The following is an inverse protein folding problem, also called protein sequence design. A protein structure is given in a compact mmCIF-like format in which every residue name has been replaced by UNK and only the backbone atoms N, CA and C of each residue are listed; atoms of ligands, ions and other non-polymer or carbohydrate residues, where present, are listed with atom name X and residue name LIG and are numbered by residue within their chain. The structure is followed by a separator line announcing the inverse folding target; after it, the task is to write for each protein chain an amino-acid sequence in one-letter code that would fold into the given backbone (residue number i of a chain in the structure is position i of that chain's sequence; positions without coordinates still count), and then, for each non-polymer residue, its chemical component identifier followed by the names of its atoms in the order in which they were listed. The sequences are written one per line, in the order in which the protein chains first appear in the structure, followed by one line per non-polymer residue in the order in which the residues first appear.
data_IF_913960050541
#
_entry.id   IF_913960050541
#
_cell.length_a   1.000
_cell.length_b   1.000
_cell.length_c   1.000
_cell.angle_alpha   90.00
_cell.angle_beta   90.00
_cell.angle_gamma   90.00
#
_symmetry.space_group_name_H-M   'P 1'
#
loop_
_entity.id
_entity.type
_entity.pdbx_description
1 polymer ?
#
# COMPACT_ATOMS: atom_id res chain seq x y z
N UNK A 1 -16.76 -13.62 31.38
CA UNK A 1 -15.71 -13.95 30.63
C UNK A 1 -15.40 -12.84 29.64
N UNK A 2 -14.71 -11.66 29.64
CA UNK A 2 -14.17 -11.05 28.87
C UNK A 2 -13.48 -11.80 27.83
N UNK A 3 -14.74 -11.53 26.17
CA UNK A 3 -14.01 -11.89 25.25
C UNK A 3 -13.20 -10.74 24.49
N UNK A 4 -11.97 -11.33 24.41
CA UNK A 4 -10.59 -10.40 23.86
C UNK A 4 -10.98 -9.91 22.85
N UNK A 5 -11.34 -8.59 22.44
CA UNK A 5 -11.24 -8.33 21.14
C UNK A 5 -10.60 -7.72 20.41
N UNK A 6 -10.14 -7.75 19.53
CA UNK A 6 -8.65 -7.32 18.57
C UNK A 6 -8.88 -5.96 18.00
N UNK A 7 -8.15 -4.76 18.29
CA UNK A 7 -8.74 -3.50 17.43
C UNK A 7 -7.60 -3.55 16.93
N UNK A 8 -8.10 -3.27 15.67
CA UNK A 8 -6.76 -3.14 14.29
C UNK A 8 -7.03 -1.60 13.42
N UNK A 9 -5.88 -1.11 13.14
CA UNK A 9 -6.14 -0.44 12.39
C UNK A 9 -5.16 -0.29 11.00
N UNK A 10 -5.98 -0.23 9.80
CA UNK A 10 -5.00 -0.53 8.59
C UNK A 10 -4.82 1.07 8.07
N UNK A 11 -3.79 1.79 7.84
CA UNK A 11 -2.99 3.07 7.73
C UNK A 11 -2.51 3.09 6.11
N UNK A 12 -3.10 3.69 5.29
CA UNK A 12 -2.40 4.14 4.44
C UNK A 12 -2.56 5.69 4.25
N UNK A 13 -0.87 5.71 4.04
CA UNK A 13 0.08 7.16 3.35
C UNK A 13 -0.17 7.00 2.00
N UNK A 14 -1.00 8.26 1.87
CA UNK A 14 -1.55 8.69 0.60
C UNK A 14 -0.67 10.27 0.38
N UNK A 15 -0.67 10.82 -0.52
CA UNK A 15 -0.17 12.53 -0.61
C UNK A 15 -0.75 12.92 -0.12
N UNK A 16 -1.97 13.16 -0.23
CA UNK A 16 -2.70 14.52 0.52
C UNK A 16 -3.82 14.13 1.42
N UNK A 17 -4.07 12.73 1.55
CA UNK A 17 -5.04 11.81 2.74
C UNK A 17 -4.24 10.89 3.84
N UNK A 18 -4.49 10.73 4.36
CA UNK A 18 -4.48 9.41 5.36
C UNK A 18 -5.75 8.66 5.66
N UNK A 19 -5.64 7.22 4.86
CA UNK A 19 -6.93 6.74 5.32
C UNK A 19 -6.55 5.28 6.57
N UNK A 20 -7.50 5.59 7.18
CA UNK A 20 -8.01 4.93 8.73
C UNK A 20 -9.01 4.02 8.36
N UNK A 21 -8.38 2.45 8.37
CA UNK A 21 -9.44 1.67 8.32
C UNK A 21 -9.38 0.73 9.83
N UNK A 22 -9.99 1.11 10.74
CA UNK A 22 -10.48 0.75 11.55
C UNK A 22 -11.02 -0.83 11.81
N UNK A 23 -10.63 -1.73 12.53
CA UNK A 23 -11.32 -2.93 12.53
C UNK A 23 -11.82 -3.42 13.54
N UNK A 24 -12.55 -4.07 14.44
CA UNK A 24 -12.80 -5.05 15.33
C UNK A 24 -12.80 -6.29 15.03
N UNK A 25 -12.11 -7.48 15.82
CA UNK A 25 -12.08 -8.72 15.35
C UNK A 25 -12.92 -9.56 16.58
N UNK A 26 -13.74 -10.52 15.92
CA UNK A 26 -14.01 -11.47 17.20
C UNK A 26 -12.89 -12.30 17.69
N UNK A 27 -13.06 -13.03 18.74
CA UNK A 27 -12.40 -14.31 19.49
C UNK A 27 -11.56 -15.44 18.53
N UNK A 28 -12.81 -15.64 17.19
CA UNK A 28 -12.85 -16.62 16.01
C UNK A 28 -12.14 -15.76 14.76
N UNK A 29 -11.29 -14.56 15.16
CA UNK A 29 -10.66 -13.78 14.07
C UNK A 29 -12.00 -12.97 12.78
N UNK A 30 -13.18 -13.30 13.55
CA UNK A 30 -14.13 -12.68 12.13
C UNK A 30 -13.88 -11.05 12.05
N UNK A 31 -14.07 -10.47 11.01
CA UNK A 31 -14.28 -8.95 10.98
C UNK A 31 -15.90 -8.54 11.39
N UNK A 32 -15.93 -7.94 12.94
CA UNK A 32 -17.30 -7.39 13.65
C UNK A 32 -17.52 -6.42 12.86
N UNK A 33 -16.38 -5.08 12.87
CA UNK A 33 -16.67 -3.99 12.09
C UNK A 33 -15.78 -3.28 11.48
N UNK A 34 -16.12 -2.64 10.53
CA UNK A 34 -14.83 -1.95 9.80
C UNK A 34 -15.86 -0.22 9.90
N UNK A 35 -14.52 0.35 10.14
CA UNK A 35 -14.87 2.17 10.10
C UNK A 35 -13.77 2.79 8.97
N UNK A 36 -14.16 3.37 7.77
CA UNK A 36 -13.27 3.93 7.59
C UNK A 36 -13.26 5.76 7.61
N UNK A 37 -12.22 5.80 8.32
CA UNK A 37 -11.84 7.49 8.53
C UNK A 37 -10.76 7.95 7.67
N UNK A 38 -11.13 9.46 7.34
CA UNK A 38 -10.30 10.07 6.14
C UNK A 38 -9.17 11.37 7.18
N UNK A 39 -8.10 11.37 6.57
CA UNK A 39 -7.61 12.60 7.27
C UNK A 39 -7.25 13.60 6.46
N UNK A 40 -7.40 14.95 5.83
CA UNK A 40 -6.69 15.56 5.24
C UNK A 40 -5.36 16.10 5.56
N UNK A 41 -4.22 15.59 4.97
CA UNK A 41 -3.21 16.31 5.64
C UNK A 41 -2.29 17.73 4.62
N UNK A 42 -2.55 18.38 5.58
CA UNK A 42 -2.32 19.87 5.08
C UNK A 42 -0.78 20.31 4.18
N UNK A 43 -0.96 19.78 2.95
CA UNK A 43 0.25 19.92 1.61
C UNK A 43 0.52 18.68 2.03
N UNK A 44 1.72 18.83 0.54
CA UNK A 44 2.33 17.54 0.21
C UNK A 44 3.58 17.28 1.52
N UNK A 45 3.37 15.84 2.31
CA UNK A 45 4.04 15.37 3.09
C UNK A 45 5.13 14.57 2.28
N UNK A 46 4.97 13.62 1.26
CA UNK A 46 5.94 13.54 0.36
C UNK A 46 7.12 14.06 -0.11
N UNK A 47 7.05 15.79 0.00
CA UNK A 47 8.12 17.10 0.22
C UNK A 47 8.63 17.51 1.33
N UNK A 48 7.90 17.58 2.30
CA UNK A 48 8.08 17.61 3.54
C UNK A 48 8.08 16.32 4.79
N UNK A 49 8.70 15.67 4.85
CA UNK A 49 8.77 14.15 5.82
C UNK A 49 8.72 14.57 7.22
N UNK A 50 8.58 15.89 7.99
CA UNK A 50 8.31 16.10 8.93
C UNK A 50 6.60 16.22 9.52
N UNK A 51 6.01 16.77 8.22
CA UNK A 51 4.50 17.27 8.39
C UNK A 51 4.29 15.98 8.62
N UNK A 52 4.74 14.44 8.18
CA UNK A 52 3.70 13.59 8.50
C UNK A 52 3.81 12.98 10.25
N UNK A 53 4.99 13.27 10.68
CA UNK A 53 4.80 13.27 11.90
C UNK A 53 3.71 13.78 12.97
N UNK A 54 3.80 15.14 12.73
CA UNK A 54 2.34 15.72 12.86
C UNK A 54 1.04 15.08 12.84
N UNK A 55 0.57 14.78 11.05
CA UNK A 55 -0.49 14.35 11.08
C UNK A 55 -0.89 12.55 11.77
N UNK A 56 0.44 12.27 11.82
CA UNK A 56 0.65 10.73 12.35
C UNK A 56 -0.33 11.02 13.51
N UNK A 57 0.39 11.88 14.85
CA UNK A 57 -0.09 12.17 15.76
C UNK A 57 -1.60 12.74 16.42
N UNK A 58 -1.78 13.22 14.97
CA UNK A 58 -2.74 14.07 15.18
C UNK A 58 -4.38 13.11 14.80
N UNK A 59 -3.52 11.66 13.88
CA UNK A 59 -5.03 11.15 13.53
C UNK A 59 -4.91 9.54 14.80
N UNK A 60 -3.84 9.62 15.49
CA UNK A 60 -4.22 8.58 17.02
C UNK A 60 -4.94 9.52 17.71
N UNK A 61 -4.79 10.84 18.07
CA UNK A 61 -5.87 11.97 19.09
C UNK A 61 -7.05 11.45 18.22
N UNK A 62 -7.36 12.21 17.20
CA UNK A 62 -8.56 12.20 16.94
C UNK A 62 -9.83 10.86 16.40
N UNK A 63 -8.79 9.65 16.02
CA UNK A 63 -9.39 8.36 15.59
C UNK A 63 -9.57 7.48 16.82
N UNK A 64 -8.44 7.99 17.65
CA UNK A 64 -8.59 7.23 19.55
C UNK A 64 -7.44 5.71 18.94
N UNK A 65 -6.56 5.94 18.32
CA UNK A 65 -5.78 4.49 17.72
C UNK A 65 -4.30 4.23 18.85
N UNK A 66 -4.51 4.85 20.08
CA UNK A 66 -4.10 3.69 21.21
C UNK A 66 -4.44 2.88 21.43
N UNK A 67 -3.63 1.91 21.61
CA UNK A 67 -3.84 0.15 21.95
C UNK A 67 -4.43 -0.55 20.53
N UNK A 68 -3.99 0.30 19.26
CA UNK A 68 -4.77 -0.91 17.99
C UNK A 68 -3.17 -1.54 17.82
N UNK A 69 -3.61 -2.56 17.60
CA UNK A 69 -2.71 -3.40 16.44
C UNK A 69 -2.50 -2.68 15.05
N UNK A 70 -1.34 -1.78 15.04
CA UNK A 70 -1.89 -1.13 13.55
C UNK A 70 -0.45 -1.68 12.40
N UNK A 71 -1.26 -1.39 11.03
CA UNK A 71 -0.45 -1.71 9.95
C UNK A 71 -0.05 -0.48 8.90
N UNK A 72 1.18 -0.52 8.51
CA UNK A 72 1.22 1.30 7.69
C UNK A 72 1.24 -0.03 6.21
N UNK A 73 0.34 0.59 5.73
CA UNK A 73 0.83 0.49 4.12
C UNK A 73 1.63 2.14 3.15
N UNK A 74 2.27 1.55 2.56
CA UNK A 74 3.38 2.84 2.13
C UNK A 74 2.98 2.95 0.54
N UNK A 75 2.95 4.36 -0.01
CA UNK A 75 3.13 4.00 -1.30
C UNK A 75 3.49 5.94 -1.64
N UNK A 76 3.59 5.94 -3.25
CA UNK A 76 3.89 7.13 -3.00
C UNK A 76 5.58 7.42 -4.03
N UNK A 77 6.25 8.53 -4.29
CA UNK A 77 7.37 8.73 -5.18
C UNK A 77 8.62 8.21 -4.99
N UNK A 78 8.56 7.66 -3.55
CA UNK A 78 10.13 7.71 -2.25
C UNK A 78 9.98 6.20 -2.51
N UNK A 79 8.83 5.14 -2.64
CA UNK A 79 8.86 3.64 -2.68
C UNK A 79 9.10 3.00 -3.64
N UNK A 80 10.51 2.89 -3.81
CA UNK A 80 11.26 2.13 -4.60
C UNK A 80 10.50 0.47 -5.06
N UNK A 81 10.13 0.55 -5.84
CA UNK A 81 10.12 -1.35 -5.93
C UNK A 81 10.76 -1.67 -7.46
N UNK A 82 11.65 -2.83 -6.79
CA UNK A 82 12.48 -3.33 -8.75
C UNK A 82 12.57 -4.91 -8.24
N UNK A 83 12.37 -5.93 -9.62
CA UNK A 83 12.41 -7.02 -9.70
C UNK A 83 14.47 -6.94 -9.65
N UNK A 84 14.52 -8.03 -8.93
CA UNK A 84 16.08 -8.32 -8.79
C UNK A 84 16.22 -9.86 -9.55
N UNK A 85 17.62 -10.29 -10.16
CA UNK A 85 18.21 -11.77 -10.57
C UNK A 85 19.13 -11.57 -9.52
N UNK A 86 19.03 -12.77 -8.32
CA UNK A 86 19.85 -13.25 -7.37
C UNK A 86 20.44 -14.42 -7.35
N UNK A 87 21.48 -14.53 -7.35
CA UNK A 87 22.20 -16.34 -7.50
C UNK A 87 21.85 -16.99 -5.87
N UNK A 88 20.69 -16.70 -5.65
CA UNK A 88 20.20 -17.32 -4.05
C UNK A 88 18.84 -17.56 -3.95
N UNK A 89 18.63 -18.69 -3.92
CA UNK A 89 16.60 -18.46 -3.37
C UNK A 89 16.80 -18.62 -1.55
N UNK A 90 17.92 -18.03 -0.61
CA UNK A 90 17.49 -17.52 0.42
C UNK A 90 17.65 -16.04 0.73
N UNK A 91 16.30 -15.75 1.74
CA UNK A 91 16.19 -14.67 2.10
C UNK A 91 17.31 -13.47 2.48
N UNK A 92 18.23 -14.16 3.12
CA UNK A 92 19.13 -13.98 4.35
C UNK A 92 20.32 -13.51 3.26
N UNK A 93 20.90 -14.22 2.14
CA UNK A 93 21.83 -14.29 1.52
C UNK A 93 21.33 -13.27 0.42
N UNK A 94 20.05 -13.17 -0.34
CA UNK A 94 19.36 -12.27 -0.79
C UNK A 94 19.56 -10.73 -0.53
N UNK A 95 19.06 -10.60 0.99
CA UNK A 95 19.18 -9.45 1.32
C UNK A 95 21.07 -8.56 1.39
N UNK A 96 21.77 -9.62 2.15
CA UNK A 96 23.03 -9.08 1.94
C UNK A 96 23.83 -9.13 0.71
N UNK A 97 23.30 -9.22 -0.41
CA UNK A 97 23.90 -8.83 -2.15
C UNK A 97 23.29 -7.71 -2.41
N UNK A 98 22.27 -7.32 -1.57
CA UNK A 98 20.94 -6.26 -2.24
C UNK A 98 21.63 -5.43 -0.98
N UNK A 99 22.57 -5.15 0.07
CA UNK A 99 22.86 -4.09 0.75
C UNK A 99 23.86 -3.64 -0.17
N UNK A 100 24.79 -4.54 -0.73
CA UNK A 100 25.47 -3.99 -1.92
C UNK A 100 25.23 -3.45 -3.24
N UNK A 101 24.35 -3.30 -3.41
CA UNK A 101 23.83 -3.35 -5.22
C UNK A 101 23.49 -1.56 -4.75
N UNK A 102 23.98 -1.15 -5.93
CA UNK A 102 23.59 0.29 -6.35
C UNK A 102 21.70 0.27 -6.67
N UNK A 103 21.25 -0.94 -6.68
CA UNK A 103 19.56 -0.74 -7.69
C UNK A 103 18.87 -0.27 -6.17
N UNK A 104 19.54 -0.40 -5.03
CA UNK A 104 18.49 0.02 -4.08
C UNK A 104 19.32 1.70 -3.60
N UNK A 105 18.83 2.75 -4.70
CA UNK A 105 19.24 4.23 -4.48
C UNK A 105 20.65 4.63 -4.90
N UNK A 106 21.18 6.01 -5.10
CA UNK A 106 22.25 6.48 -5.69
C UNK A 106 23.14 6.61 -4.16
N UNK A 107 22.82 5.67 -3.19
CA UNK A 107 23.92 5.33 -2.16
C UNK A 107 24.13 6.62 -1.16
N UNK A 108 23.29 7.93 -1.70
CA UNK A 108 23.05 9.07 -0.53
C UNK A 108 22.05 8.96 0.74
N UNK A 109 21.03 7.95 0.61
CA UNK A 109 19.68 7.55 0.91
C UNK A 109 19.97 6.22 1.32
N UNK A 110 20.02 6.39 3.00
CA UNK A 110 19.57 4.72 3.47
C UNK A 110 18.49 4.43 2.89
N UNK A 111 17.84 3.25 2.93
CA UNK A 111 16.69 2.93 2.90
C UNK A 111 16.63 1.65 3.52
N UNK A 112 15.11 1.63 4.32
CA UNK A 112 14.75 0.33 5.18
C UNK A 112 14.31 -0.54 3.78
N UNK A 113 14.26 -1.91 3.68
CA UNK A 113 14.01 -2.35 2.66
C UNK A 113 13.46 -3.94 3.39
N UNK A 114 12.75 -4.69 2.09
CA UNK A 114 12.58 -5.95 2.12
C UNK A 114 12.24 -6.96 0.74
N UNK A 115 12.22 -8.28 0.78
CA UNK A 115 12.75 -8.77 -0.71
C UNK A 115 11.63 -9.88 0.03
N UNK A 116 11.06 -10.43 -1.54
CA UNK A 116 10.30 -11.19 -1.53
C UNK A 116 10.66 -12.27 -2.89
N UNK A 117 10.81 -13.37 -2.89
CA UNK A 117 11.16 -14.15 -3.52
C UNK A 117 10.03 -15.09 -4.66
N UNK A 118 10.43 -14.43 -5.81
CA UNK A 118 9.17 -13.94 -7.55
C UNK A 118 8.58 -16.46 -7.41
N UNK A 119 7.85 -16.23 -7.74
CA UNK A 119 7.48 -17.70 -7.79
C UNK A 119 7.82 -18.59 -9.34
N UNK A 120 8.36 -17.61 -10.27
CA UNK A 120 9.17 -18.27 -11.25
C UNK A 120 10.59 -18.77 -10.79
N UNK A 121 10.17 -20.00 -12.13
CA UNK A 121 11.74 -20.69 -12.10
C UNK A 121 12.69 -19.98 -12.30
N UNK A 122 13.93 -20.65 -11.83
CA UNK A 122 15.54 -19.87 -12.02
C UNK A 122 15.97 -19.88 -13.35
N UNK A 123 15.93 -18.92 -14.13
CA UNK A 123 16.91 -18.62 -15.65
C UNK A 123 18.16 -18.65 -14.97
N UNK A 124 19.00 -19.49 -15.99
CA UNK A 124 20.53 -19.13 -16.07
C UNK A 124 21.36 -19.14 -13.84
N UNK A 125 20.05 -19.69 -13.74
CA UNK A 125 20.78 -19.94 -12.01
C UNK A 125 20.41 -19.00 -10.90
N UNK A 126 19.39 -17.65 -12.04
CA UNK A 126 19.28 -17.01 -11.07
C UNK A 126 17.66 -16.67 -11.08
N UNK A 127 17.85 -16.21 -9.24
CA UNK A 127 16.26 -16.05 -8.85
C UNK A 127 15.34 -14.97 -8.53
N UNK A 128 14.49 -14.39 -9.24
CA UNK A 128 13.90 -13.71 -9.44
C UNK A 128 13.63 -12.99 -7.72
N UNK A 129 13.60 -11.79 -7.34
CA UNK A 129 13.15 -11.16 -5.89
C UNK A 129 11.98 -10.20 -6.60
N UNK A 130 11.23 -9.79 -6.15
CA UNK A 130 10.78 -8.43 -5.73
C UNK A 130 11.11 -7.64 -4.10
N UNK A 131 11.70 -6.44 -5.01
CA UNK A 131 12.08 -5.57 -3.67
C UNK A 131 11.66 -4.82 -3.54
N UNK A 132 11.00 -3.92 -2.58
CA UNK A 132 10.67 -2.95 -2.23
C UNK A 132 11.53 -2.32 -1.30
N UNK A 133 11.91 -0.87 -1.29
CA UNK A 133 12.57 -0.12 -0.34
C UNK A 133 11.60 1.57 -0.51
N UNK A 134 11.97 1.79 0.94
CA UNK A 134 11.91 3.25 1.79
C UNK A 134 12.63 4.37 2.36
N UNK A 135 12.68 5.69 2.51
CA UNK A 135 13.72 5.87 2.89
C UNK A 135 13.64 5.36 4.39
N UNK A 136 14.93 5.29 5.26
CA UNK A 136 14.93 4.56 6.38
C UNK A 136 14.58 5.52 7.48
N UNK A 137 15.03 6.74 7.51
CA UNK A 137 14.28 7.81 8.06
C UNK A 137 13.41 7.88 8.65
N UNK A 138 12.72 8.23 6.95
CA UNK A 138 11.01 8.15 7.07
C UNK A 138 10.04 7.19 7.90
N UNK A 139 10.74 5.71 7.24
CA UNK A 139 9.87 4.41 8.21
C UNK A 139 10.38 4.27 9.39
N UNK A 140 11.05 4.90 9.92
CA UNK A 140 11.78 5.09 11.26
C UNK A 140 11.27 6.49 12.30
N UNK A 141 10.87 7.48 11.46
CA UNK A 141 9.96 8.38 11.99
C UNK A 141 8.84 8.25 12.32
N UNK A 142 8.39 7.11 11.27
CA UNK A 142 6.96 6.84 11.63
C UNK A 142 6.44 5.91 12.61
N UNK A 143 7.53 4.53 12.69
CA UNK A 143 7.51 3.86 13.36
C UNK A 143 7.60 4.48 14.75
N UNK A 144 8.54 5.62 15.20
CA UNK A 144 8.53 6.11 16.23
C UNK A 144 7.46 6.90 17.09
N UNK A 145 6.90 7.71 16.17
CA UNK A 145 5.58 8.12 16.19
C UNK A 145 4.42 7.56 16.64
N UNK A 146 4.13 6.20 15.68
CA UNK A 146 3.28 5.87 16.28
C UNK A 146 3.50 4.94 17.82
N UNK A 147 4.64 4.47 17.87
CA UNK A 147 4.72 3.70 19.12
C UNK A 147 4.19 4.24 20.42
N UNK A 148 5.11 6.14 20.08
CA UNK A 148 4.84 7.39 21.50
C UNK A 148 3.45 7.68 21.35
N UNK A 149 2.28 7.15 20.84
CA UNK A 149 1.82 7.35 20.81
C UNK A 149 1.00 6.25 20.98
N UNK A 150 1.35 4.79 21.79
CA UNK A 150 0.76 3.69 22.36
C UNK A 150 0.12 2.89 21.27
N UNK A 151 0.77 3.23 19.78
CA UNK A 151 0.16 1.84 18.68
C UNK A 151 0.98 1.12 18.81
N UNK A 152 0.53 -0.05 18.47
CA UNK A 152 1.35 -1.60 18.72
C UNK A 152 1.86 -1.85 16.84
N UNK A 153 2.69 -0.82 16.16
CA UNK A 153 2.97 -1.06 15.02
C UNK A 153 3.84 -2.94 14.40
N UNK A 154 2.35 -3.67 14.12
CA UNK A 154 3.16 -5.17 13.80
C UNK A 154 3.76 -5.03 12.36
N UNK A 155 3.05 -4.60 11.62
CA UNK A 155 3.71 -4.31 10.18
C UNK A 155 3.37 -3.32 8.91
N UNK A 156 4.59 -3.36 8.39
CA UNK A 156 4.76 -2.43 7.50
C UNK A 156 4.43 -3.12 5.87
N UNK A 157 3.97 -2.81 5.11
CA UNK A 157 3.41 -3.31 3.63
C UNK A 157 3.43 -2.02 2.89
N UNK A 158 3.61 -2.38 1.70
CA UNK A 158 3.70 -1.28 0.20
C UNK A 158 2.41 -1.72 -0.93
N UNK A 159 1.99 -0.48 -1.44
CA UNK A 159 1.02 -0.41 -1.99
C UNK A 159 0.57 -1.50 -3.04
N UNK A 160 2.34 -1.77 -3.77
CA UNK A 160 2.04 -2.72 -5.00
C UNK A 160 1.71 -4.20 -4.24
N UNK A 161 1.77 -4.65 -2.93
CA UNK A 161 1.65 -5.80 -2.64
C UNK A 161 0.14 -6.12 -2.26
N UNK A 162 -0.51 -4.68 -1.58
CA UNK A 162 -1.92 -4.95 -1.81
C UNK A 162 -2.55 -4.66 -2.82
N UNK A 163 -1.83 -4.08 -4.07
CA UNK A 163 -2.96 -3.93 -5.50
C UNK A 163 -2.69 -5.72 -5.70
N UNK A 164 -1.65 -6.50 -5.56
CA UNK A 164 -1.53 -7.65 -5.96
C UNK A 164 -2.69 -8.75 -4.82
N UNK A 165 -3.26 -8.33 -4.00
CA UNK A 165 -3.66 -8.79 -3.56
C UNK A 165 -5.67 -9.03 -3.84
N UNK A 166 -5.41 -7.77 -4.22
CA UNK A 166 -6.81 -6.58 -4.54
C UNK A 166 -7.23 -7.73 -5.93
N UNK A 167 -6.26 -8.09 -7.20
CA UNK A 167 -6.60 -8.26 -7.55
C UNK A 167 -5.44 -9.88 -8.19
N UNK A 168 -5.90 -10.92 -7.28
CA UNK A 168 -5.24 -12.05 -7.12
C UNK A 168 -4.90 -13.09 -8.34
N UNK A 169 -5.65 -13.03 -9.12
CA UNK A 169 -5.76 -13.50 -10.43
C UNK A 169 -5.30 -12.24 -11.74
N UNK A 170 -4.97 -11.67 -11.61
CA UNK A 170 -5.13 -10.44 -12.78
C UNK A 170 -3.84 -10.13 -13.68
N UNK A 171 -3.85 -10.06 -15.00
CA UNK A 171 -2.79 -9.82 -15.61
C UNK A 171 -3.24 -8.38 -16.24
N UNK A 172 -2.46 -7.83 -15.61
CA UNK A 172 -2.73 -6.13 -16.18
C UNK A 172 -2.36 -5.27 -15.41
N UNK A 173 -3.08 -3.56 -15.65
CA UNK A 173 -2.26 -2.57 -15.11
C UNK A 173 -3.79 -2.18 -14.24
N UNK A 174 -3.27 -1.67 -12.42
CA UNK A 174 -4.27 -1.38 -11.73
C UNK A 174 -3.77 -0.20 -11.67
N UNK A 175 -4.64 1.26 -11.50
CA UNK A 175 -4.70 2.22 -11.56
C UNK A 175 -5.26 2.60 -10.25
N UNK A 176 -4.48 3.62 -9.79
CA UNK A 176 -5.35 4.03 -8.18
C UNK A 176 -5.12 5.80 -8.15
N UNK A 177 -6.23 6.19 -8.43
CA UNK A 177 -6.17 7.72 -9.05
C UNK A 177 -6.83 8.38 -7.58
N UNK A 178 -5.73 9.17 -6.73
CA UNK A 178 -5.34 10.25 -6.18
C UNK A 178 -6.09 11.23 -6.68
N UNK A 179 -6.29 12.83 -5.81
CA UNK A 179 -6.30 14.18 -6.52
C UNK A 179 -5.35 15.10 -7.41
N UNK A 180 -3.89 14.66 -6.74
CA UNK A 180 -2.93 14.73 -7.54
C UNK A 180 -2.02 13.74 -7.85
N UNK A 181 -1.85 12.71 -7.44
CA UNK A 181 -1.30 11.39 -7.65
C UNK A 181 -1.86 9.95 -7.97
N UNK A 182 -1.20 9.52 -8.92
CA UNK A 182 -1.61 8.22 -9.68
C UNK A 182 -0.80 7.31 -9.56
N UNK A 183 -1.40 6.07 -8.75
CA UNK A 183 -0.59 4.98 -8.38
C UNK A 183 -0.70 4.16 -9.44
N UNK A 184 -0.01 3.53 -10.40
CA UNK A 184 0.39 2.58 -11.61
C UNK A 184 0.95 1.40 -10.91
N UNK A 185 0.13 0.22 -10.72
CA UNK A 185 0.86 -1.04 -10.07
C UNK A 185 0.79 -2.26 -11.64
N UNK A 186 1.24 -2.52 -12.43
CA UNK A 186 1.18 -3.64 -13.07
C UNK A 186 1.20 -4.98 -12.65
N UNK A 187 0.29 -5.98 -12.91
CA UNK A 187 0.04 -7.41 -12.12
C UNK A 187 0.16 -8.19 -13.18
N UNK A 188 0.99 -9.34 -13.07
CA UNK A 188 1.15 -10.32 -13.95
C UNK A 188 0.46 -12.11 -12.66
N UNK A 189 -0.62 -12.49 -13.43
CA UNK A 189 -1.38 -13.18 -12.41
C UNK A 189 -1.80 -13.19 -10.84
N UNK A 190 -1.46 -11.57 -10.65
CA UNK A 190 -2.05 -11.31 -9.08
C UNK A 190 -0.43 -10.85 -8.56
N UNK A 191 0.48 -11.24 -8.96
CA UNK A 191 1.89 -10.54 -8.70
C UNK A 191 2.45 -9.38 -8.90
N UNK A 192 2.81 -8.37 -8.49
CA UNK A 192 3.02 -6.70 -8.79
C UNK A 192 4.47 -6.96 -9.84
N UNK A 193 4.31 -6.37 -10.89
CA UNK A 193 5.81 -6.99 -11.52
C UNK A 193 6.50 -5.54 -11.49
N UNK A 194 5.55 -3.97 -11.75
CA UNK A 194 6.06 -2.84 -11.32
C UNK A 194 5.27 -1.58 -10.85
N UNK A 195 5.69 -0.54 -10.41
CA UNK A 195 5.05 0.36 -9.36
C UNK A 195 5.53 1.57 -9.88
N UNK A 196 5.14 2.52 -10.18
CA UNK A 196 5.28 3.75 -10.57
C UNK A 196 4.18 4.83 -10.06
N UNK A 197 4.69 5.87 -9.54
CA UNK A 197 3.47 6.97 -9.22
C UNK A 197 3.49 8.41 -10.15
N UNK A 198 2.54 8.64 -11.07
CA UNK A 198 2.58 9.92 -12.30
C UNK A 198 1.11 11.25 -11.66
N UNK A 199 1.69 12.20 -12.01
CA UNK A 199 0.54 13.14 -11.86
C UNK A 199 -0.44 13.26 -13.19
N UNK A 200 0.04 12.58 -14.28
CA UNK A 200 -0.56 12.56 -15.62
C UNK A 200 -1.10 11.36 -15.89
N UNK A 201 -2.29 11.53 -16.26
CA UNK A 201 -3.01 10.24 -17.38
C UNK A 201 -2.44 9.91 -18.48
N UNK A 202 -2.52 8.80 -18.74
CA UNK A 202 -2.43 8.38 -20.09
C UNK A 202 -4.18 8.83 -21.15
N UNK A 203 -3.46 9.62 -22.31
CA UNK A 203 -4.23 9.99 -23.16
C UNK A 203 -5.62 9.78 -23.37
N UNK A 204 -5.57 7.96 -23.54
CA UNK A 204 -6.67 6.99 -23.99
C UNK A 204 -7.28 6.79 -22.84
N UNK A 205 -8.70 6.95 -23.03
CA UNK A 205 -10.09 6.16 -22.57
C UNK A 205 -11.09 7.00 -22.07
N UNK A 206 -12.47 6.23 -22.39
CA UNK A 206 -13.48 7.18 -21.80
C UNK A 206 -13.80 6.88 -20.29
N UNK A 207 -12.96 5.73 -19.89
CA UNK A 207 -12.90 5.37 -17.97
C UNK A 207 -12.12 6.61 -17.52
N UNK A 208 -11.22 6.82 -17.94
CA UNK A 208 -10.50 8.58 -17.68
C UNK A 208 -11.03 9.09 -17.45
N UNK A 209 -12.27 9.80 -18.34
CA UNK A 209 -12.85 10.83 -17.85
C UNK A 209 -13.62 10.59 -16.66
N UNK A 210 -14.51 9.31 -16.93
CA UNK A 210 -15.08 8.95 -15.72
C UNK A 210 -14.74 8.82 -14.36
N UNK A 211 -13.35 9.06 -14.16
CA UNK A 211 -12.81 8.28 -13.14
C UNK A 211 -12.26 9.78 -12.97
N UNK A 212 -12.28 10.94 -13.58
CA UNK A 212 -11.44 12.03 -13.19
C UNK A 212 -13.27 13.26 -12.81
N UNK A 213 -13.66 12.36 -13.38
CA UNK A 213 -15.01 13.44 -12.39
C UNK A 213 -15.43 12.91 -11.17
N UNK A 214 -15.06 11.66 -10.69
CA UNK A 214 -14.90 10.90 -9.15
C UNK A 214 -13.81 10.89 -8.28
N UNK A 215 -13.53 11.84 -8.03
CA UNK A 215 -12.13 11.81 -7.13
C UNK A 215 -12.22 10.32 -6.16
N UNK A 216 -10.66 9.69 -6.30
CA UNK A 216 -10.94 8.17 -5.89
C UNK A 216 -11.18 7.19 -6.70
N UNK A 217 -10.57 6.93 -7.95
CA UNK A 217 -11.07 5.26 -8.06
C UNK A 217 -9.92 4.75 -8.82
N UNK A 218 -10.47 3.47 -8.31
CA UNK A 218 -9.33 2.17 -8.72
C UNK A 218 -10.00 1.98 -10.26
N UNK A 219 -9.26 1.63 -11.37
CA UNK A 219 -9.67 0.95 -12.70
C UNK A 219 -8.28 0.33 -12.84
N UNK A 220 -8.97 -0.85 -13.43
CA UNK A 220 -7.90 -1.87 -13.92
C UNK A 220 -8.19 -2.34 -15.36
N UNK A 221 -7.38 -2.13 -15.99
CA UNK A 221 -7.05 -2.48 -17.70
C UNK A 221 -6.68 -3.89 -17.55
N UNK A 222 -7.02 -4.63 -18.09
CA UNK A 222 -7.12 -6.23 -18.47
C UNK A 222 -6.23 -6.22 -19.64
N UNK A 223 -4.90 -7.17 -19.50
CA UNK A 223 -4.35 -6.93 -21.04
C UNK A 223 -4.70 -8.06 -21.94
N UNK A 224 -5.34 -9.30 -21.18
CA UNK A 224 -5.64 -10.47 -21.88
C UNK A 224 -6.83 -9.94 -22.77
N UNK A 225 -7.93 -9.49 -22.56
CA UNK A 225 -8.99 -8.61 -22.52
C UNK A 225 -8.93 -7.57 -23.77
N UNK A 226 -8.04 -6.73 -23.68
CA UNK A 226 -8.08 -5.36 -24.46
C UNK A 226 -9.06 -4.34 -23.55
N UNK A 227 -9.71 -4.74 -22.32
CA UNK A 227 -10.76 -3.98 -21.95
C UNK A 227 -10.73 -3.21 -20.54
N UNK A 228 -11.19 -2.13 -20.29
CA UNK A 228 -10.99 -1.30 -19.19
C UNK A 228 -12.12 -1.81 -18.09
N UNK A 229 -12.14 -2.33 -16.39
CA UNK A 229 -13.26 -2.45 -15.95
C UNK A 229 -12.76 -1.69 -14.63
N UNK A 230 -13.64 -2.00 -13.73
CA UNK A 230 -13.17 -1.43 -12.19
C UNK A 230 -12.87 -2.75 -11.53
N UNK A 231 -12.27 -2.79 -10.60
CA UNK A 231 -11.99 -4.44 -9.81
C UNK A 231 -13.14 -4.77 -9.03
N UNK A 232 -13.30 -6.32 -8.83
CA UNK A 232 -14.44 -6.23 -8.27
C UNK A 232 -14.00 -5.94 -6.51
N UNK A 233 -14.64 -5.24 -5.77
CA UNK A 233 -14.92 -5.03 -4.80
C UNK A 233 -16.00 -5.87 -3.82
N UNK A 234 -15.58 -6.66 -2.61
CA UNK A 234 -16.14 -7.77 -1.91
C UNK A 234 -17.89 -7.18 -1.24
N UNK A 235 -18.52 -7.62 -1.82
CA UNK A 235 -19.79 -6.94 -1.12
C UNK A 235 -19.99 -6.48 0.46
N UNK A 236 -18.89 -7.26 1.37
CA UNK A 236 -18.96 -6.97 2.77
C UNK A 236 -18.17 -5.47 3.06
N UNK A 237 -17.51 -5.61 1.98
CA UNK A 237 -16.55 -4.11 2.08
C UNK A 237 -17.80 -3.13 1.30
N UNK A 238 -18.37 -3.43 0.88
CA UNK A 238 -19.39 -2.57 0.03
C UNK A 238 -20.40 -1.99 0.89
N UNK A 239 -20.77 -3.00 1.95
CA UNK A 239 -21.99 -2.65 2.58
C UNK A 239 -21.42 -1.57 4.21
N UNK A 240 -20.17 -1.89 4.11
CA UNK A 240 -19.62 -1.29 5.46
C UNK A 240 -19.36 0.22 5.24
N UNK A 241 -19.24 0.53 3.79
CA UNK A 241 -19.38 1.59 3.73
C UNK A 241 -20.11 2.84 3.01
N UNK A 242 -20.45 3.92 3.95
CA UNK A 242 -21.60 4.98 3.78
C UNK A 242 -21.07 5.45 2.28
N UNK A 243 -20.45 5.62 2.26
CA UNK A 243 -19.51 6.54 0.70
C UNK A 243 -18.86 5.86 -0.01
N UNK A 244 -19.27 6.02 -1.92
CA UNK A 244 -19.03 5.18 -2.64
C UNK A 244 -17.29 5.56 -2.99
N UNK A 245 -16.90 6.94 -2.81
CA UNK A 245 -15.99 7.29 -2.98
C UNK A 245 -14.69 6.57 -1.86
N UNK A 246 -14.85 6.18 -0.58
CA UNK A 246 -14.21 5.55 0.40
C UNK A 246 -14.17 4.17 -0.14
N UNK A 247 -14.93 3.71 -0.72
CA UNK A 247 -15.22 1.91 -0.94
C UNK A 247 -13.53 1.19 -1.86
N UNK A 248 -13.16 1.74 -2.41
CA UNK A 248 -12.13 1.10 -2.84
C UNK A 248 -10.37 1.88 -2.04
N UNK A 249 -10.66 2.77 -1.74
CA UNK A 249 -9.50 2.63 -0.41
C UNK A 249 -9.68 1.49 0.51
N UNK A 250 -11.23 1.59 1.26
CA UNK A 250 -11.01 0.70 1.75
C UNK A 250 -11.05 -1.08 1.28
N UNK A 251 -11.32 -1.34 0.23
CA UNK A 251 -11.06 -2.28 -0.20
C UNK A 251 -9.08 -2.66 -0.33
N UNK A 252 -8.63 -1.78 -1.04
CA UNK A 252 -7.21 -1.54 -0.61
C UNK A 252 -6.53 -2.12 0.95
N UNK A 253 -7.00 -1.20 1.57
CA UNK A 253 -7.00 -1.86 2.94
C UNK A 253 -7.11 -3.19 3.55
N UNK A 254 -8.78 -3.49 3.26
CA UNK A 254 -9.26 -4.63 3.50
C UNK A 254 -8.32 -5.92 2.75
N UNK A 255 -7.59 -5.88 1.46
CA UNK A 255 -7.14 -6.72 1.39
C UNK A 255 -5.75 -7.07 2.03
N UNK A 256 -5.58 -6.41 2.90
CA UNK A 256 -4.24 -6.33 3.82
C UNK A 256 -4.41 -7.71 4.84
#
# INVERSE_FOLDING_TARGET
MSIVQGYRAYIWLSQRHIYVLKTETSWYGGVRSRQLCLYDCPGDWFAWPEKIKKCLRDIIAVYGLQDYTTYLLLSGPSLLWKELKLATKRKEEARSMVVWDEAIGDGSTAYAFDLARTAEPPEGGLYGWMSAAYPYDMVTDMIQTLRSGNCCVRRIDVLPAAAGRLCPSGTGILYLCEPALIHVVQLKSGVPLSYACTSALPEEGRIWQEAQEQMHHVVWYDEEKGMWSIPPVSESVKRDMDRWELVYPAAVLAAY
#
